data_IF_524754042778
#
_entry.id   IF_524754042778
#
_cell.length_a   1.000
_cell.length_b   1.000
_cell.length_c   1.000
_cell.angle_alpha   90.00
_cell.angle_beta   90.00
_cell.angle_gamma   90.00
#
_symmetry.space_group_name_H-M   'P 1'
#
loop_
_entity.id
_entity.type
_entity.pdbx_description
1 polymer ?
#
# COMPACT_ATOMS: atom_id res chain seq x y z
N UNK A 1 17.40 -27.76 -39.01
CA UNK A 1 16.38 -26.67 -38.39
C UNK A 1 17.22 -26.05 -36.84
N UNK A 2 17.22 -24.73 -36.93
CA UNK A 2 18.19 -23.82 -35.95
C UNK A 2 16.58 -23.63 -35.16
N UNK A 3 16.84 -23.95 -33.81
CA UNK A 3 15.84 -23.76 -33.09
C UNK A 3 16.27 -22.48 -32.37
N UNK A 4 15.45 -21.23 -32.72
CA UNK A 4 15.48 -20.05 -32.17
C UNK A 4 15.48 -19.74 -30.66
N UNK A 5 16.74 -18.94 -30.07
CA UNK A 5 17.31 -19.15 -28.76
C UNK A 5 16.21 -18.06 -28.31
N UNK A 6 15.07 -18.24 -27.85
CA UNK A 6 14.34 -16.68 -27.10
C UNK A 6 15.30 -16.13 -26.07
N UNK A 7 15.75 -15.19 -25.82
CA UNK A 7 16.01 -14.81 -25.04
C UNK A 7 14.79 -13.67 -24.24
N UNK A 8 14.27 -14.24 -23.49
CA UNK A 8 13.13 -13.66 -22.59
C UNK A 8 13.93 -11.83 -21.88
N UNK A 9 13.30 -10.75 -22.24
CA UNK A 9 14.13 -9.67 -21.47
C UNK A 9 13.56 -9.85 -20.32
N UNK A 10 13.79 -10.13 -18.94
CA UNK A 10 12.79 -9.89 -18.13
C UNK A 10 13.33 -7.98 -17.60
N UNK A 11 12.11 -7.73 -17.30
CA UNK A 11 11.60 -6.38 -16.97
C UNK A 11 11.75 -6.40 -14.97
N UNK A 12 12.74 -5.98 -14.23
CA UNK A 12 12.46 -6.08 -13.01
C UNK A 12 11.65 -4.87 -12.89
N UNK A 13 10.71 -5.12 -11.98
CA UNK A 13 10.20 -4.24 -11.36
C UNK A 13 10.00 -4.05 -10.15
N UNK A 14 10.73 -2.88 -9.17
CA UNK A 14 11.03 -2.97 -7.53
C UNK A 14 9.56 -2.29 -6.92
N UNK A 15 9.28 -2.57 -5.77
CA UNK A 15 8.07 -2.20 -5.06
C UNK A 15 9.09 -2.07 -3.73
N UNK A 16 8.49 -0.42 -3.23
CA UNK A 16 8.93 -0.05 -1.49
C UNK A 16 7.89 -1.08 -0.89
N UNK A 17 8.12 -1.90 0.13
CA UNK A 17 6.71 -1.54 1.48
C UNK A 17 7.09 -1.78 2.38
N UNK A 18 6.49 -1.74 3.50
CA UNK A 18 7.19 -1.43 5.43
C UNK A 18 5.88 -2.95 5.84
N UNK A 19 6.93 -3.52 6.66
CA UNK A 19 6.12 -4.21 7.79
C UNK A 19 6.82 -3.88 9.37
N UNK A 20 6.20 -3.06 9.43
CA UNK A 20 6.56 -2.39 11.07
C UNK A 20 6.29 -3.37 12.19
N UNK A 21 5.13 -4.75 11.96
CA UNK A 21 4.85 -5.42 13.40
C UNK A 21 6.14 -6.51 13.22
N UNK A 22 6.66 -6.91 14.39
CA UNK A 22 6.25 -6.28 16.09
C UNK A 22 7.21 -4.82 16.47
N UNK A 23 8.22 -4.87 15.98
CA UNK A 23 9.19 -3.91 16.24
C UNK A 23 9.58 -3.35 14.82
N UNK A 24 9.45 -3.27 13.92
CA UNK A 24 10.08 -2.94 12.58
C UNK A 24 10.25 -1.52 12.27
N UNK A 25 9.10 -0.41 13.42
CA UNK A 25 9.18 0.88 12.29
C UNK A 25 10.43 1.79 12.96
N UNK A 26 10.94 1.29 14.41
CA UNK A 26 12.67 2.12 14.41
C UNK A 26 13.82 1.90 13.52
N UNK A 27 13.60 0.78 12.45
CA UNK A 27 14.46 0.90 11.16
C UNK A 27 14.00 1.74 10.12
N UNK A 28 12.85 2.60 10.37
CA UNK A 28 12.08 3.25 9.03
C UNK A 28 12.46 5.01 9.51
N UNK A 29 12.21 4.85 10.94
CA UNK A 29 12.12 6.01 11.39
C UNK A 29 12.26 5.82 13.30
N UNK A 30 13.12 7.10 13.66
CA UNK A 30 13.61 7.34 15.01
C UNK A 30 11.93 7.24 16.03
N UNK A 31 11.91 6.19 16.23
CA UNK A 31 10.78 6.55 17.46
C UNK A 31 10.77 5.23 18.87
N UNK A 32 9.54 6.18 19.57
CA UNK A 32 9.41 4.90 20.84
C UNK A 32 8.22 3.74 20.09
N UNK A 33 8.91 2.99 19.90
CA UNK A 33 8.40 1.41 19.35
C UNK A 33 7.98 0.71 19.98
N UNK A 34 6.95 0.91 21.18
CA UNK A 34 6.00 -0.16 21.89
C UNK A 34 5.04 0.40 21.19
N UNK A 35 3.70 -0.80 21.57
CA UNK A 35 2.21 -0.44 20.92
C UNK A 35 1.63 0.63 21.94
N UNK A 36 2.24 1.00 23.10
CA UNK A 36 1.59 1.92 23.66
C UNK A 36 1.54 3.08 23.49
N UNK A 37 3.00 3.52 23.07
CA UNK A 37 3.47 5.02 22.83
C UNK A 37 2.35 5.23 21.03
N UNK A 38 1.23 5.27 21.09
CA UNK A 38 0.49 6.29 20.16
C UNK A 38 0.72 7.29 19.47
N UNK A 39 0.69 7.72 18.55
CA UNK A 39 0.96 9.19 17.94
C UNK A 39 0.11 9.29 16.82
N UNK A 40 0.20 10.48 16.51
CA UNK A 40 -0.48 10.53 14.96
C UNK A 40 0.75 11.26 13.71
N UNK A 41 0.85 10.61 13.24
CA UNK A 41 1.34 10.52 12.21
C UNK A 41 1.24 11.43 10.73
N UNK A 42 1.95 12.37 10.57
CA UNK A 42 2.25 13.22 9.08
C UNK A 42 3.46 12.92 8.55
N UNK A 43 2.44 11.96 7.40
CA UNK A 43 3.76 11.20 6.13
C UNK A 43 4.05 11.77 5.14
N UNK A 44 4.88 12.49 4.66
CA UNK A 44 5.05 12.47 3.43
C UNK A 44 6.65 11.68 2.61
N UNK A 45 6.05 11.33 1.40
CA UNK A 45 6.79 10.61 0.92
C UNK A 45 6.75 11.31 -0.52
N UNK A 46 8.77 10.87 -0.85
CA UNK A 46 9.40 11.39 -1.74
C UNK A 46 9.31 10.16 -2.93
N UNK A 47 9.45 9.92 -4.00
CA UNK A 47 9.44 8.88 -4.68
C UNK A 47 9.28 9.17 -6.28
N UNK A 48 9.92 8.42 -7.18
CA UNK A 48 10.78 8.68 -8.54
C UNK A 48 9.10 8.67 -9.08
N UNK A 49 9.06 8.98 -10.17
CA UNK A 49 8.06 9.97 -11.04
C UNK A 49 7.59 8.03 -11.64
N UNK A 50 6.67 7.74 -12.48
CA UNK A 50 6.30 6.52 -12.35
C UNK A 50 5.22 5.75 -11.46
N UNK A 51 6.10 6.16 -10.64
CA UNK A 51 5.04 4.82 -9.05
C UNK A 51 4.20 5.90 -8.60
N UNK A 52 3.79 5.17 -7.81
CA UNK A 52 2.00 5.79 -7.06
C UNK A 52 2.87 5.04 -4.96
N UNK A 53 2.95 7.03 -4.47
CA UNK A 53 2.91 6.52 -3.04
C UNK A 53 1.30 6.66 -1.74
N UNK A 54 1.58 5.50 -1.02
CA UNK A 54 0.83 4.79 -0.17
C UNK A 54 0.77 5.19 0.95
N UNK A 55 0.54 5.48 1.57
CA UNK A 55 -0.04 5.79 3.42
C UNK A 55 -1.16 5.19 3.83
N UNK A 56 -1.02 5.38 4.89
CA UNK A 56 -2.15 4.92 6.10
C UNK A 56 -3.21 5.81 5.72
N UNK A 57 -3.58 7.51 5.60
CA UNK A 57 -4.42 8.37 5.34
C UNK A 57 -4.24 8.67 4.05
N UNK A 58 -5.55 9.59 3.68
CA UNK A 58 -5.76 9.44 2.16
C UNK A 58 -4.47 10.66 1.54
N UNK A 59 -4.24 10.59 0.44
CA UNK A 59 -3.07 11.08 -0.28
C UNK A 59 -4.06 13.01 -0.41
N UNK A 60 -3.12 14.19 0.10
CA UNK A 60 -3.53 15.27 0.87
C UNK A 60 -3.02 16.04 -0.48
N UNK A 61 -1.99 15.59 -1.44
CA UNK A 61 -1.37 16.74 -2.26
C UNK A 61 -0.36 15.51 -2.91
N UNK A 62 0.09 15.81 -4.27
CA UNK A 62 0.65 15.24 -5.07
C UNK A 62 1.55 16.49 -5.84
N UNK A 63 2.90 17.11 -5.94
CA UNK A 63 3.57 17.95 -6.82
C UNK A 63 5.02 17.36 -7.25
N UNK A 64 5.57 17.40 -8.37
CA UNK A 64 7.11 17.04 -8.74
C UNK A 64 7.50 17.93 -8.39
N UNK A 65 8.83 17.56 -8.46
CA UNK A 65 9.93 18.47 -8.04
C UNK A 65 10.72 19.12 -9.21
N UNK A 66 11.24 20.47 -8.87
CA UNK A 66 11.64 20.99 -10.34
C UNK A 66 12.53 20.31 -10.82
N UNK A 67 13.94 19.26 -10.80
CA UNK A 67 14.12 18.25 -11.33
C UNK A 67 13.31 17.55 -12.27
N UNK A 68 12.01 17.40 -12.41
CA UNK A 68 11.07 16.08 -12.28
C UNK A 68 11.52 15.14 -12.39
N UNK A 69 12.13 14.32 -11.75
CA UNK A 69 12.50 12.82 -11.60
C UNK A 69 11.85 12.66 -10.12
N UNK A 70 11.61 13.26 -9.44
CA UNK A 70 10.79 13.26 -8.28
C UNK A 70 10.08 13.45 -7.71
N UNK A 71 8.17 12.82 -7.55
CA UNK A 71 7.69 13.17 -6.68
C UNK A 71 7.45 13.35 -5.31
N UNK A 72 7.03 13.90 -5.02
CA UNK A 72 6.46 14.20 -3.39
C UNK A 72 5.06 14.42 -3.53
N UNK A 73 4.44 13.15 -2.55
CA UNK A 73 3.13 12.85 -1.93
C UNK A 73 2.88 13.21 -0.53
N UNK A 74 2.06 13.95 -0.11
CA UNK A 74 1.82 14.37 1.35
C UNK A 74 0.58 13.31 1.68
N UNK A 75 0.27 13.05 2.67
CA UNK A 75 -0.76 12.43 3.22
C UNK A 75 -1.55 13.52 4.26
N UNK A 76 -2.61 13.18 4.70
CA UNK A 76 -3.67 13.58 5.86
C UNK A 76 -2.78 13.13 7.10
N UNK A 77 -2.78 13.90 8.31
CA UNK A 77 -2.80 13.21 9.50
C UNK A 77 -3.39 11.71 9.86
N UNK A 78 -2.87 10.91 10.24
CA UNK A 78 -3.21 9.35 10.91
C UNK A 78 -4.45 10.25 12.10
N UNK A 79 -5.20 8.94 12.14
CA UNK A 79 -5.21 8.55 13.56
C UNK A 79 -4.60 8.41 14.49
N UNK A 80 -4.82 8.52 15.76
CA UNK A 80 -3.58 7.96 16.83
C UNK A 80 -3.03 6.71 16.48
N UNK A 81 -2.16 6.51 16.25
CA UNK A 81 -1.61 5.19 15.72
C UNK A 81 -0.65 4.88 16.54
N UNK A 82 0.06 3.14 17.14
CA UNK A 82 0.98 2.49 17.17
C UNK A 82 2.02 2.35 15.97
N UNK A 83 3.50 3.01 16.38
CA UNK A 83 4.23 2.57 15.37
C UNK A 83 3.78 1.58 14.45
N UNK A 84 4.22 0.16 15.02
CA UNK A 84 4.24 -0.98 14.12
C UNK A 84 3.11 -1.14 13.19
N UNK A 85 2.16 -0.25 13.63
CA UNK A 85 1.05 -0.26 12.21
C UNK A 85 1.23 1.14 11.09
N UNK A 86 2.20 1.77 10.98
CA UNK A 86 2.67 2.37 10.00
C UNK A 86 3.06 1.81 8.58
N UNK A 87 2.04 2.45 7.49
CA UNK A 87 2.82 1.28 6.27
C UNK A 87 2.54 2.32 5.17
N UNK A 88 4.22 2.08 4.55
CA UNK A 88 4.08 3.12 3.35
C UNK A 88 4.21 2.01 2.43
N UNK A 89 4.03 2.53 1.07
CA UNK A 89 4.07 1.94 -0.06
C UNK A 89 4.30 2.57 -1.22
N UNK A 90 5.55 2.20 -2.18
CA UNK A 90 5.60 2.84 -3.28
C UNK A 90 5.61 1.89 -4.74
N UNK A 91 5.10 2.36 -5.33
CA UNK A 91 5.46 0.89 -6.99
C UNK A 91 4.73 1.68 -7.95
N UNK A 92 4.77 0.51 -8.99
CA UNK A 92 4.01 1.09 -10.06
C UNK A 92 2.98 0.34 -10.17
N UNK A 93 1.84 -0.21 -9.16
CA UNK A 93 1.16 -0.96 -9.49
C UNK A 93 0.04 -0.17 -9.41
N UNK A 94 -0.82 -1.43 -10.52
CA UNK A 94 -2.44 -0.69 -10.87
C UNK A 94 -3.68 -1.09 -9.57
N UNK A 95 -4.25 -0.37 -9.66
CA UNK A 95 -5.96 -1.49 -8.42
C UNK A 95 -7.03 -0.83 -9.01
N UNK A 96 -7.71 -1.58 -8.15
CA UNK A 96 -9.22 -1.09 -8.89
C UNK A 96 -9.73 -0.62 -7.47
N UNK A 97 -10.70 0.18 -7.50
CA UNK A 97 -11.48 0.69 -6.51
C UNK A 97 -12.98 0.89 -6.32
N UNK A 98 -13.89 0.46 -4.82
CA UNK A 98 -14.59 0.63 -4.83
C UNK A 98 -15.08 1.39 -2.98
N UNK A 99 -16.16 1.55 -3.41
CA UNK A 99 -16.99 2.54 -1.61
C UNK A 99 -17.69 1.32 -0.87
N UNK A 100 -17.99 1.29 0.36
CA UNK A 100 -19.16 0.96 1.11
C UNK A 100 -20.46 2.09 0.91
N UNK A 101 -21.45 1.58 1.17
CA UNK A 101 -22.74 2.31 1.54
C UNK A 101 -22.13 3.74 2.46
N UNK A 102 -21.30 4.00 3.23
CA UNK A 102 -20.68 5.15 4.04
C UNK A 102 -19.97 5.84 3.19
N UNK A 103 -19.63 5.54 2.16
CA UNK A 103 -18.05 6.15 1.29
C UNK A 103 -16.89 6.24 1.58
N UNK A 104 -16.75 5.15 2.22
CA UNK A 104 -15.61 4.58 3.04
C UNK A 104 -14.45 3.98 1.43
N UNK A 105 -13.26 4.60 1.16
CA UNK A 105 -13.26 4.20 -0.36
C UNK A 105 -11.77 2.89 -0.30
N UNK A 106 -12.47 1.19 -0.52
CA UNK A 106 -11.87 0.68 -0.72
C UNK A 106 -10.38 0.30 -2.31
N UNK A 107 -9.12 -0.01 -1.96
CA UNK A 107 -8.35 -0.18 -3.04
C UNK A 107 -8.00 -1.76 -2.86
N UNK A 108 -7.88 -1.92 -3.59
CA UNK A 108 -7.41 -3.29 -4.27
C UNK A 108 -6.08 -3.31 -5.44
N UNK A 109 -4.70 -3.21 -5.07
CA UNK A 109 -3.70 -3.01 -5.72
C UNK A 109 -2.79 -4.81 -5.99
N UNK A 110 -2.17 -4.91 -7.14
CA UNK A 110 -2.00 -5.81 -7.51
C UNK A 110 -0.86 -5.74 -8.55
N UNK A 111 -0.07 -6.79 -9.04
CA UNK A 111 0.85 -7.23 -10.35
C UNK A 111 -0.16 -6.62 -11.76
N UNK A 112 -0.06 -6.42 -12.46
CA UNK A 112 -0.96 -6.92 -14.23
C UNK A 112 -1.43 -8.47 -14.23
N UNK A 113 -0.25 -9.21 -13.80
CA UNK A 113 -0.60 -11.13 -13.75
C UNK A 113 -1.80 -11.35 -12.86
N UNK A 114 -2.15 -10.80 -11.96
CA UNK A 114 -3.07 -11.31 -10.73
C UNK A 114 -4.44 -9.82 -10.92
N UNK A 115 -4.13 -9.14 -11.73
CA UNK A 115 -5.09 -8.08 -12.11
C UNK A 115 -6.90 -8.81 -11.76
N UNK A 116 -7.35 -9.83 -12.53
CA UNK A 116 -8.80 -10.87 -12.31
C UNK A 116 -9.04 -10.78 -10.96
N UNK A 117 -7.82 -11.09 -9.99
CA UNK A 117 -8.19 -11.08 -8.40
C UNK A 117 -8.59 -10.08 -7.98
N UNK A 118 -8.07 -8.90 -8.11
CA UNK A 118 -8.71 -7.54 -7.63
C UNK A 118 -9.96 -7.47 -7.54
N UNK A 119 -11.29 -7.09 -8.60
CA UNK A 119 -12.65 -7.21 -8.36
C UNK A 119 -13.28 -8.13 -6.79
N UNK A 120 -12.77 -9.57 -7.34
CA UNK A 120 -12.96 -10.64 -6.04
C UNK A 120 -12.95 -9.80 -4.59
N UNK A 121 -11.07 -9.45 -4.48
CA UNK A 121 -11.13 -9.02 -3.50
C UNK A 121 -11.78 -7.87 -2.88
N UNK A 122 -12.16 -6.97 -3.83
CA UNK A 122 -12.68 -5.29 -3.60
C UNK A 122 -14.04 -5.98 -3.13
N UNK A 123 -15.00 -6.56 -3.67
CA UNK A 123 -16.30 -7.21 -3.12
C UNK A 123 -16.00 -7.94 -1.85
N UNK A 124 -15.12 -8.74 -1.55
CA UNK A 124 -15.08 -9.09 -0.26
C UNK A 124 -15.03 -8.13 0.98
N UNK A 125 -13.88 -7.50 0.49
CA UNK A 125 -13.20 -6.01 1.28
C UNK A 125 -14.42 -5.77 1.91
N UNK A 126 -15.56 -5.03 0.91
CA UNK A 126 -16.41 -4.07 1.11
C UNK A 126 -17.69 -4.53 1.79
N UNK A 127 -18.00 -5.99 1.48
CA UNK A 127 -18.91 -6.90 1.84
C UNK A 127 -18.70 -6.87 3.46
N UNK A 128 -17.42 -7.19 3.65
CA UNK A 128 -17.22 -7.90 5.37
C UNK A 128 -17.08 -6.68 5.95
N UNK A 129 -16.60 -5.51 5.62
CA UNK A 129 -16.65 -4.32 6.38
C UNK A 129 -17.85 -3.66 7.09
N UNK A 130 -18.75 -3.61 5.92
CA UNK A 130 -20.17 -3.13 5.93
C UNK A 130 -20.76 -3.77 7.03
N UNK A 131 -20.51 -5.13 6.92
CA UNK A 131 -20.86 -6.45 7.83
C UNK A 131 -20.71 -6.46 9.28
N UNK A 132 -19.00 -5.73 8.92
CA UNK A 132 -18.78 -5.42 10.96
C UNK A 132 -18.69 -3.99 11.06
N UNK A 133 -19.06 -3.58 10.42
CA UNK A 133 -19.57 -2.22 11.01
C UNK A 133 -21.25 -2.38 11.80
N UNK A 134 -22.11 -2.83 11.06
CA UNK A 134 -23.34 -3.44 11.26
C UNK A 134 -23.52 -4.64 12.60
N UNK A 135 -22.18 -5.51 12.84
CA UNK A 135 -22.05 -6.56 13.86
C UNK A 135 -21.85 -5.87 14.84
N UNK A 136 -20.61 -5.07 15.00
CA UNK A 136 -20.33 -4.73 16.80
C UNK A 136 -20.76 -3.11 16.23
N UNK A 137 -21.74 -2.65 15.71
CA UNK A 137 -22.44 -1.20 16.17
C UNK A 137 -21.36 0.11 15.97
N UNK A 138 -20.37 -0.15 15.36
CA UNK A 138 -19.04 1.05 15.65
C UNK A 138 -18.65 0.73 14.24
N UNK A 139 -18.63 2.29 13.63
CA UNK A 139 -17.92 2.65 12.53
C UNK A 139 -16.68 2.81 12.42
N UNK A 140 -16.29 2.77 11.25
CA UNK A 140 -14.65 2.79 11.12
C UNK A 140 -14.69 4.29 10.27
N UNK A 141 -12.97 4.35 11.80
CA UNK A 141 -12.81 5.87 11.86
C UNK A 141 -12.02 6.47 10.89
N UNK A 142 -11.30 5.26 9.95
CA UNK A 142 -10.73 6.06 8.68
C UNK A 142 -11.65 5.77 7.38
N UNK A 143 -10.82 6.60 7.03
CA UNK A 143 -11.92 7.22 4.82
C UNK A 143 -11.44 5.97 4.09
N UNK A 144 -10.85 5.46 4.28
CA UNK A 144 -9.56 4.74 3.16
C UNK A 144 -8.81 3.39 3.67
N UNK A 145 -9.20 2.48 3.24
CA UNK A 145 -8.45 1.12 2.93
C UNK A 145 -8.15 0.50 1.93
N UNK A 146 -6.79 -0.18 1.95
CA UNK A 146 -6.10 -0.68 1.24
C UNK A 146 -5.87 -2.08 1.23
N UNK A 147 -5.60 -2.85 0.11
CA UNK A 147 -5.49 -4.18 0.08
C UNK A 147 -4.28 -4.50 -1.02
N UNK A 148 -3.26 -5.57 -0.78
CA UNK A 148 -2.31 -5.89 -1.92
C UNK A 148 -2.46 -7.10 -1.85
N UNK A 149 -2.62 -7.81 -3.56
CA UNK A 149 -2.57 -8.85 -3.82
C UNK A 149 -0.90 -9.16 -4.40
N UNK A 150 -0.85 -10.51 -3.75
CA UNK A 150 1.06 -10.59 -4.14
C UNK A 150 1.71 -11.32 -2.81
N UNK A 151 1.32 -10.62 -1.82
CA UNK A 151 1.83 -11.55 -0.59
C UNK A 151 0.72 -11.72 0.34
N UNK A 152 1.25 -13.15 1.08
CA UNK A 152 1.10 -13.20 2.54
C UNK A 152 1.72 -12.06 3.22
N UNK A 153 1.29 -11.66 4.04
CA UNK A 153 1.89 -10.45 4.90
C UNK A 153 2.89 -11.18 5.92
N UNK A 154 3.73 -11.59 5.76
CA UNK A 154 4.59 -12.34 7.00
C UNK A 154 6.12 -12.31 5.75
N UNK A 155 7.30 -11.29 7.02
CA UNK A 155 8.18 -11.25 6.49
C UNK A 155 8.76 -10.33 5.02
N UNK A 156 9.67 -9.48 5.68
CA UNK A 156 10.70 -8.49 4.67
C UNK A 156 11.84 -9.36 4.82
N UNK A 157 11.97 -9.36 3.72
CA UNK A 157 13.72 -9.74 2.88
C UNK A 157 13.45 -8.40 1.95
N UNK A 158 14.93 -8.18 1.02
CA UNK A 158 14.72 -6.78 0.27
C UNK A 158 14.44 -7.92 -0.94
N UNK A 159 13.12 -7.97 -1.07
CA UNK A 159 12.83 -8.86 -2.32
C UNK A 159 12.46 -7.95 -3.82
N UNK A 160 13.46 -7.98 -4.61
CA UNK A 160 13.59 -7.27 -5.80
C UNK A 160 12.34 -8.43 -6.23
N UNK A 161 11.16 -8.03 -6.60
CA UNK A 161 10.16 -8.78 -6.79
C UNK A 161 10.64 -8.85 -8.77
N UNK A 162 10.81 -10.37 -9.32
CA UNK A 162 10.64 -11.27 -10.44
C UNK A 162 9.49 -11.42 -10.61
N UNK A 163 8.89 -10.43 -11.62
CA UNK A 163 7.65 -10.40 -12.67
C UNK A 163 7.84 -11.18 -13.75
N UNK A 164 7.84 -12.74 -13.71
CA UNK A 164 7.49 -13.26 -15.09
C UNK A 164 6.37 -12.57 -16.11
N UNK A 165 6.39 -11.90 -17.22
CA UNK A 165 5.37 -11.49 -17.67
C UNK A 165 4.21 -12.64 -17.45
#
# INVERSE_FOLDING_TARGET
>A
MITPLFVSVEHFRIAAVTQCEPTGARAIVPCFDEPEYKAIWNVTIIHPVGTTAIANSLELSETTEPNGKWKVSRFHPTPILASYLLALFVSEFEYEESYTKRGVRFRVWSTPKTKEKRAYGLKGATIFMEFFEDYFGVEDIVEKQGRWIGYNLLIFEKYTLKIPN
#
